data_IF_598667834812
#
_entry.id   IF_598667834812
#
_cell.length_a   1.000
_cell.length_b   1.000
_cell.length_c   1.000
_cell.angle_alpha   90.00
_cell.angle_beta   90.00
_cell.angle_gamma   90.00
#
_symmetry.space_group_name_H-M   'P 1'
#
loop_
_entity.id
_entity.type
_entity.pdbx_description
1 polymer ?
#
# COMPACT_ATOMS: atom_id res chain seq x y z
N UNK A 1 24.81 -7.33 -17.39
CA UNK A 1 24.21 -6.51 -17.80
C UNK A 1 23.31 -6.27 -16.63
N UNK A 2 23.15 -5.55 -16.19
CA UNK A 2 21.83 -4.75 -15.19
C UNK A 2 21.00 -4.88 -15.76
N UNK A 3 19.57 -5.74 -15.11
CA UNK A 3 18.09 -5.88 -15.61
C UNK A 3 17.61 -5.03 -14.87
N UNK A 4 17.47 -3.67 -15.28
CA UNK A 4 16.49 -2.66 -14.45
C UNK A 4 14.75 -3.18 -14.90
N UNK A 5 14.58 -3.65 -15.64
CA UNK A 5 13.22 -4.05 -15.80
C UNK A 5 12.55 -4.69 -14.73
N UNK A 6 13.28 -5.72 -14.29
CA UNK A 6 12.78 -6.70 -12.92
C UNK A 6 12.87 -6.07 -11.85
N UNK A 7 13.15 -4.14 -11.64
CA UNK A 7 12.89 -3.56 -10.67
C UNK A 7 11.70 -3.38 -10.39
N UNK A 8 10.87 -2.95 -9.11
CA UNK A 8 9.85 -2.50 -8.82
C UNK A 8 9.67 -0.75 -8.89
N UNK A 9 8.27 -0.42 -9.80
CA UNK A 9 8.71 0.78 -9.74
C UNK A 9 6.99 1.71 -8.86
N UNK A 10 7.85 2.38 -8.00
CA UNK A 10 7.10 2.65 -7.22
C UNK A 10 7.22 4.11 -7.27
N UNK A 11 5.88 4.98 -7.86
CA UNK A 11 5.85 6.27 -7.84
C UNK A 11 4.86 6.64 -6.53
N UNK A 12 5.66 8.09 -5.85
CA UNK A 12 5.34 8.35 -4.34
C UNK A 12 4.77 9.93 -4.95
N UNK A 13 4.00 10.18 -4.20
CA UNK A 13 3.62 11.60 -4.01
C UNK A 13 2.62 11.88 -2.62
N UNK A 14 3.57 12.81 -1.91
CA UNK A 14 3.32 12.91 -0.25
C UNK A 14 2.47 14.50 -0.46
N UNK A 15 1.53 14.51 -0.60
CA UNK A 15 0.34 15.77 -0.07
C UNK A 15 -0.07 16.09 1.43
N UNK A 16 0.71 15.95 1.98
CA UNK A 16 0.89 15.49 3.52
C UNK A 16 1.50 16.61 3.84
N UNK A 17 1.35 17.88 5.24
CA UNK A 17 2.36 18.53 5.74
C UNK A 17 3.19 17.50 6.79
N UNK A 18 2.74 16.42 7.61
CA UNK A 18 3.52 15.85 8.33
C UNK A 18 4.70 14.91 7.56
N UNK A 19 6.06 15.22 8.50
CA UNK A 19 7.14 14.88 8.16
C UNK A 19 6.94 13.15 8.14
N UNK A 20 7.38 12.30 7.02
CA UNK A 20 7.37 11.25 6.89
C UNK A 20 8.89 10.48 6.18
N UNK A 21 9.43 9.75 6.82
CA UNK A 21 10.86 8.94 6.26
C UNK A 21 10.09 7.95 5.49
N UNK A 22 9.89 8.34 3.84
CA UNK A 22 9.48 7.88 2.56
C UNK A 22 10.89 6.58 2.19
N UNK A 23 11.61 6.57 2.73
CA UNK A 23 12.77 5.25 1.84
C UNK A 23 12.19 4.00 2.48
N UNK A 24 12.10 3.79 3.50
CA UNK A 24 12.19 2.74 4.12
C UNK A 24 10.72 2.08 3.62
N UNK A 25 9.20 2.86 3.16
CA UNK A 25 8.09 2.44 2.75
C UNK A 25 8.47 2.58 1.34
N UNK A 26 9.24 2.65 0.53
CA UNK A 26 9.55 2.44 -0.72
C UNK A 26 10.22 1.12 -0.61
N UNK A 27 11.17 0.98 0.20
CA UNK A 27 11.65 -0.47 0.25
C UNK A 27 10.93 -1.31 0.46
N UNK A 28 10.09 -1.36 1.27
CA UNK A 28 9.19 -1.74 2.04
C UNK A 28 8.12 -2.90 0.81
N UNK A 29 7.60 -2.13 0.48
CA UNK A 29 6.72 -1.76 -1.14
C UNK A 29 7.69 -2.06 -2.00
N UNK A 30 8.66 -2.66 -2.28
CA UNK A 30 9.72 -3.03 -3.44
C UNK A 30 9.91 -4.51 -3.10
N UNK A 31 10.27 -4.88 -1.54
CA UNK A 31 9.88 -6.19 -1.50
C UNK A 31 8.56 -6.89 -1.05
N UNK A 32 7.74 -6.21 -1.10
CA UNK A 32 6.24 -7.21 -1.04
C UNK A 32 6.11 -7.14 -2.79
N UNK A 33 6.02 -6.21 -3.47
CA UNK A 33 5.79 -6.80 -4.85
C UNK A 33 6.66 -7.95 -5.49
N UNK A 34 8.47 -7.77 -5.25
CA UNK A 34 9.33 -8.25 -5.08
C UNK A 34 8.94 -10.22 -4.93
N UNK A 35 8.86 -10.02 -3.82
CA UNK A 35 8.31 -11.09 -2.84
C UNK A 35 6.65 -12.11 -3.55
N UNK A 36 5.79 -10.93 -4.26
CA UNK A 36 4.36 -11.60 -4.30
C UNK A 36 4.59 -11.48 -6.30
N UNK A 37 5.94 -11.63 -6.66
CA UNK A 37 5.88 -12.01 -7.87
C UNK A 37 5.48 -11.14 -8.93
N UNK A 38 5.70 -10.21 -8.51
CA UNK A 38 5.30 -8.93 -9.26
C UNK A 38 6.63 -7.34 -9.46
N UNK A 39 7.56 -7.79 -9.59
CA UNK A 39 8.62 -7.12 -9.46
C UNK A 39 9.11 -6.48 -10.95
N UNK A 40 8.28 -6.11 -11.90
CA UNK A 40 8.16 -5.94 -13.26
C UNK A 40 7.37 -5.16 -13.04
N UNK A 41 5.71 -4.89 -12.00
CA UNK A 41 4.92 -3.63 -11.96
C UNK A 41 5.37 -2.52 -11.52
N UNK A 42 4.49 -1.89 -12.34
CA UNK A 42 4.32 -0.10 -11.27
C UNK A 42 3.42 0.42 -9.58
N UNK A 43 3.22 0.72 -8.98
CA UNK A 43 2.96 0.58 -8.03
C UNK A 43 2.42 2.44 -7.52
N UNK A 44 1.47 3.04 -7.49
CA UNK A 44 1.73 4.35 -7.09
C UNK A 44 1.51 4.62 -5.79
N UNK A 45 1.60 5.27 -4.47
CA UNK A 45 1.88 5.11 -3.20
C UNK A 45 1.52 6.91 -2.94
N UNK A 46 0.27 7.45 -2.67
CA UNK A 46 0.09 8.40 -2.09
C UNK A 46 -0.24 8.48 -0.72
N UNK A 47 0.63 9.69 0.13
CA UNK A 47 0.47 10.08 1.37
C UNK A 47 -0.59 11.78 1.14
N UNK A 48 -1.74 11.48 2.10
CA UNK A 48 -2.41 12.42 2.19
C UNK A 48 -3.28 12.47 3.30
N UNK A 49 -3.33 14.04 3.70
CA UNK A 49 -4.29 14.53 4.50
C UNK A 49 -5.58 13.69 5.25
N UNK A 50 -5.81 13.66 6.42
CA UNK A 50 -6.90 12.96 6.94
C UNK A 50 -8.40 13.55 6.19
N UNK A 51 -8.19 14.89 5.59
CA UNK A 51 -9.42 15.45 5.02
C UNK A 51 -9.23 14.82 3.55
N UNK A 52 -8.40 14.68 2.91
CA UNK A 52 -8.53 13.84 1.77
C UNK A 52 -8.98 12.38 1.84
N UNK A 53 -8.56 11.88 2.52
CA UNK A 53 -8.47 10.27 2.77
C UNK A 53 -10.26 10.25 2.85
N UNK A 54 -10.64 10.80 4.03
CA UNK A 54 -12.09 10.94 4.30
C UNK A 54 -12.95 10.90 3.05
N UNK A 55 -12.27 12.35 2.23
CA UNK A 55 -13.42 12.53 1.13
C UNK A 55 -13.48 11.28 0.25
N UNK A 56 -12.07 11.00 -0.12
CA UNK A 56 -11.97 9.79 -0.86
C UNK A 56 -12.34 8.42 -1.08
N UNK A 57 -13.07 7.98 0.68
CA UNK A 57 -13.17 6.76 1.30
C UNK A 57 -15.05 7.12 0.74
N UNK A 58 -15.32 8.64 1.23
CA UNK A 58 -16.98 8.86 0.65
C UNK A 58 -17.24 8.52 -0.68
N UNK A 59 -16.52 9.33 -1.43
CA UNK A 59 -16.71 9.19 -2.59
C UNK A 59 -16.53 7.91 -3.54
N UNK A 60 -15.63 7.09 -3.21
CA UNK A 60 -15.28 5.83 -3.60
C UNK A 60 -15.94 4.63 -3.29
N UNK A 61 -15.93 4.87 -1.52
CA UNK A 61 -16.48 3.82 -1.23
C UNK A 61 -17.95 3.42 -0.41
N UNK A 62 -18.23 5.13 -0.63
CA UNK A 62 -19.79 5.28 -0.16
C UNK A 62 -19.48 5.09 1.58
N UNK A 63 -18.64 5.21 2.21
CA UNK A 63 -18.39 5.12 3.51
C UNK A 63 -18.29 6.40 4.31
N UNK A 64 -18.57 7.07 5.02
CA UNK A 64 -18.17 8.01 5.86
C UNK A 64 -17.07 8.28 6.87
N UNK A 65 -16.38 9.22 7.01
CA UNK A 65 -15.25 9.77 7.92
C UNK A 65 -13.58 8.96 7.41
N UNK A 66 -12.74 9.46 8.38
CA UNK A 66 -11.35 8.81 7.71
C UNK A 66 -11.26 7.84 7.90
N UNK A 67 -10.05 6.70 7.36
CA UNK A 67 -10.11 5.88 7.22
C UNK A 67 -8.46 5.72 7.36
N UNK A 68 -7.47 4.48 7.42
CA UNK A 68 -6.25 4.92 7.62
C UNK A 68 -5.15 4.62 6.09
N UNK A 69 -5.86 3.55 5.17
CA UNK A 69 -5.69 3.14 3.95
C UNK A 69 -6.33 2.88 2.97
N UNK A 70 -6.62 3.13 1.22
CA UNK A 70 -7.51 2.58 0.47
C UNK A 70 -6.69 2.39 -0.08
N UNK A 71 -7.09 1.23 -0.95
CA UNK A 71 -6.64 1.07 -2.39
C UNK A 71 -7.87 0.25 -3.61
N UNK A 72 -7.39 1.17 -4.81
CA UNK A 72 -7.71 0.88 -5.65
C UNK A 72 -6.88 0.03 -6.64
N UNK A 73 -7.15 -0.59 -7.30
CA UNK A 73 -6.95 -1.39 -7.85
C UNK A 73 -7.27 -1.61 -9.21
N UNK A 74 -5.89 -1.75 -10.15
CA UNK A 74 -6.46 -2.06 -11.57
C UNK A 74 -6.67 -3.12 -12.34
N UNK A 75 -7.38 -3.16 -13.24
CA UNK A 75 -7.08 -4.37 -14.26
C UNK A 75 -5.84 -5.57 -13.86
N UNK A 76 -5.33 -6.89 -14.61
CA UNK A 76 -4.53 -7.42 -14.43
C UNK A 76 -3.55 -7.15 -15.93
N UNK A 77 -4.73 -6.88 -17.00
CA UNK A 77 -4.45 -6.25 -18.36
C UNK A 77 -3.91 -4.64 -18.60
N UNK A 78 -4.23 -3.96 -17.36
CA UNK A 78 -3.66 -2.82 -17.33
C UNK A 78 -1.99 -2.29 -17.39
N UNK A 79 -1.92 -1.69 -18.23
CA UNK A 79 -0.03 -1.38 -18.80
C UNK A 79 -0.16 -0.37 -19.06
N UNK A 80 1.15 0.36 -19.26
CA UNK A 80 1.03 1.76 -19.49
C UNK A 80 2.01 1.74 -20.97
N UNK A 81 2.75 2.89 -21.22
CA UNK A 81 3.04 2.92 -22.65
C UNK A 81 4.27 1.77 -23.44
N UNK A 82 4.72 1.50 -22.33
CA UNK A 82 5.45 0.50 -22.37
C UNK A 82 5.58 -1.04 -21.75
N UNK A 83 4.19 -0.96 -22.05
CA UNK A 83 3.81 -2.88 -21.45
C UNK A 83 4.29 -2.93 -20.01
N UNK A 84 4.47 -1.69 -19.09
CA UNK A 84 4.54 -2.35 -17.81
C UNK A 84 3.19 -2.29 -16.96
N UNK A 85 2.98 -3.72 -16.57
CA UNK A 85 1.63 -3.92 -15.26
C UNK A 85 1.84 -2.73 -14.37
N UNK A 86 0.33 -1.69 -14.08
CA UNK A 86 0.34 -0.85 -13.64
C UNK A 86 -1.13 -1.61 -12.38
N UNK A 87 -0.25 -1.34 -10.95
CA UNK A 87 -1.01 -2.68 -10.09
C UNK A 87 -2.10 -1.53 -9.22
N UNK A 88 -2.17 -0.51 -9.52
CA UNK A 88 -2.76 0.53 -9.02
C UNK A 88 -2.23 2.07 -8.15
N UNK A 89 -3.48 2.36 -7.22
CA UNK A 89 -3.29 3.62 -6.29
C UNK A 89 -3.19 3.04 -4.59
N UNK A 90 -2.43 2.91 -3.69
CA UNK A 90 -2.84 2.65 -2.64
C UNK A 90 -2.14 4.16 -1.82
N UNK A 91 -3.52 4.79 -0.83
CA UNK A 91 -3.12 6.09 -0.49
C UNK A 91 -3.76 5.71 1.21
N UNK A 92 -2.83 6.41 1.63
CA UNK A 92 -2.16 6.70 3.26
C UNK A 92 -2.54 7.87 3.51
N UNK A 93 -3.10 7.94 4.99
CA UNK A 93 -3.24 8.79 5.34
C UNK A 93 -2.13 8.96 6.73
N UNK A 94 -1.39 9.40 7.09
CA UNK A 94 -0.06 9.17 7.86
C UNK A 94 -0.59 9.69 9.41
N UNK A 95 -1.72 10.91 9.73
CA UNK A 95 -2.10 11.38 10.50
C UNK A 95 -2.83 10.20 10.98
N UNK A 96 -3.45 9.40 10.24
CA UNK A 96 -4.89 8.31 11.26
C UNK A 96 -3.59 7.45 11.36
N UNK A 97 -2.67 6.75 10.69
CA UNK A 97 -1.77 6.00 11.44
C UNK A 97 -0.76 6.32 12.51
N UNK A 98 -0.34 7.57 12.69
CA UNK A 98 0.12 7.84 14.14
C UNK A 98 -0.86 7.63 15.41
N UNK A 99 -2.46 8.00 15.20
CA UNK A 99 -3.76 7.99 15.97
C UNK A 99 -3.18 5.95 16.28
N UNK A 100 -3.66 5.52 15.10
CA UNK A 100 -3.63 4.42 15.75
C UNK A 100 -2.54 3.18 16.08
N UNK A 101 -1.23 3.96 15.80
CA UNK A 101 -0.37 3.15 16.69
C UNK A 101 0.69 4.54 16.98
N UNK A 102 0.45 4.86 18.08
CA UNK A 102 1.38 6.31 18.63
C UNK A 102 2.63 6.56 19.11
N UNK A 103 2.99 4.75 19.67
CA UNK A 103 4.08 4.09 19.79
C UNK A 103 5.34 4.17 18.95
N UNK A 104 4.74 3.84 17.61
CA UNK A 104 5.48 3.22 16.64
C UNK A 104 5.12 3.67 15.11
N UNK A 105 4.39 4.88 15.10
CA UNK A 105 3.92 5.35 13.88
C UNK A 105 5.02 4.59 12.11
N UNK A 106 5.58 4.70 12.25
CA UNK A 106 6.87 4.01 11.29
C UNK A 106 6.30 2.49 11.03
N UNK A 107 6.31 1.71 11.91
CA UNK A 107 5.56 0.50 11.88
C UNK A 107 4.44 0.33 11.42
N UNK A 108 3.50 0.91 12.09
CA UNK A 108 2.21 1.02 11.32
C UNK A 108 1.82 1.57 9.94
N UNK A 109 3.04 2.46 9.29
CA UNK A 109 2.89 3.05 7.64
C UNK A 109 3.65 1.73 6.97
N UNK A 110 4.43 1.06 8.10
CA UNK A 110 4.63 -0.10 6.59
C UNK A 110 3.86 -1.20 6.84
N UNK A 111 3.31 -1.07 7.89
CA UNK A 111 1.81 -2.37 7.52
C UNK A 111 0.80 -1.93 6.76
N UNK A 112 0.83 -0.69 6.36
CA UNK A 112 -0.28 0.01 5.70
C UNK A 112 -0.20 -0.31 4.20
N UNK A 113 1.59 0.17 4.00
CA UNK A 113 1.64 -0.13 2.91
C UNK A 113 1.45 -1.51 2.43
N UNK A 114 2.23 -2.69 2.67
CA UNK A 114 2.48 -4.32 2.27
C UNK A 114 0.73 -4.34 2.95
N UNK A 115 -0.36 -4.17 3.58
CA UNK A 115 -1.81 -4.13 3.25
C UNK A 115 -2.40 -3.21 2.20
N UNK A 116 -1.97 -2.33 2.00
CA UNK A 116 -2.24 -1.98 0.70
C UNK A 116 -1.99 -2.48 -0.45
N UNK A 117 -0.74 -2.92 -1.08
CA UNK A 117 -0.45 -3.62 -2.05
C UNK A 117 -1.12 -4.70 -1.93
N UNK A 118 -1.01 -5.98 -0.61
CA UNK A 118 -1.82 -7.30 -0.95
C UNK A 118 -3.17 -7.42 -1.52
N UNK A 119 -4.16 -6.40 -1.17
CA UNK A 119 -5.25 -5.84 -1.32
C UNK A 119 -5.10 -5.60 -3.25
N UNK A 120 -3.99 -4.77 -3.60
CA UNK A 120 -4.39 -4.67 -4.86
C UNK A 120 -4.11 -6.17 -5.71
N UNK A 121 -3.21 -6.96 -4.99
CA UNK A 121 -3.08 -8.31 -5.70
C UNK A 121 -4.15 -9.07 -5.27
N UNK A 122 -5.07 -9.20 -4.59
CA UNK A 122 -6.52 -10.13 -4.60
C UNK A 122 -6.60 -10.41 -3.12
N UNK A 123 -5.51 -10.34 -2.19
CA UNK A 123 -5.79 -10.93 -0.86
C UNK A 123 -6.57 -9.91 -0.42
N UNK A 124 -7.81 -10.85 0.27
CA UNK A 124 -8.65 -10.13 1.26
C UNK A 124 -9.07 -10.64 2.92
N UNK A 125 -9.71 -9.94 3.38
CA UNK A 125 -9.73 -10.69 4.97
C UNK A 125 -11.95 -11.98 4.84
N UNK A 126 -12.30 -11.90 4.02
CA UNK A 126 -13.74 -12.53 3.80
C UNK A 126 -14.08 -13.43 4.30
N UNK A 127 -12.73 -14.83 4.80
CA UNK A 127 -13.24 -15.44 5.32
C UNK A 127 -11.88 -15.99 6.51
N UNK A 128 -11.82 -16.87 6.71
CA UNK A 128 -10.62 -17.03 8.34
C UNK A 128 -9.23 -17.50 7.53
N UNK A 129 -9.57 -18.12 6.32
CA UNK A 129 -8.03 -18.83 5.61
C UNK A 129 -7.60 -17.57 4.27
N UNK A 130 -8.46 -17.11 4.10
CA UNK A 130 -8.03 -15.97 3.36
C UNK A 130 -7.02 -14.64 4.25
N UNK A 131 -7.93 -14.77 5.35
CA UNK A 131 -7.34 -13.50 6.16
C UNK A 131 -6.27 -14.32 7.02
N UNK A 132 -6.04 -15.32 7.49
CA UNK A 132 -4.39 -15.41 8.21
C UNK A 132 -3.85 -16.01 6.48
N UNK A 133 -4.05 -15.95 5.83
CA UNK A 133 -3.22 -16.02 4.66
C UNK A 133 -2.41 -14.62 4.55
N UNK A 134 -3.31 -13.45 4.62
CA UNK A 134 -3.25 -11.99 4.45
C UNK A 134 -2.23 -11.99 5.35
N UNK A 135 -2.54 -12.14 6.70
CA UNK A 135 -1.71 -11.46 8.25
C UNK A 135 -0.82 -12.44 7.86
N UNK A 136 -0.37 -13.74 7.61
CA UNK A 136 0.92 -13.85 7.08
C UNK A 136 1.65 -13.08 6.47
N UNK A 137 1.79 -12.71 5.33
CA UNK A 137 2.06 -12.39 4.12
C UNK A 137 2.86 -10.60 4.67
N UNK A 138 1.49 -10.11 5.50
CA UNK A 138 1.89 -8.77 6.42
C UNK A 138 2.81 -9.19 7.22
N UNK A 139 2.74 -10.20 7.88
CA UNK A 139 4.18 -10.50 9.28
C UNK A 139 5.63 -10.75 8.09
N UNK A 140 5.16 -10.99 7.04
CA UNK A 140 6.68 -11.39 6.76
C UNK A 140 7.18 -10.39 5.87
N UNK A 141 6.56 -8.92 5.16
CA UNK A 141 7.04 -7.72 4.60
C UNK A 141 7.04 -7.07 5.76
N UNK A 142 6.31 -6.32 6.34
CA UNK A 142 6.34 -5.54 7.23
C UNK A 142 6.79 -5.93 8.59
N UNK A 143 7.02 -7.43 9.13
CA UNK A 143 7.88 -7.30 10.11
C UNK A 143 6.59 -6.91 11.40
N UNK A 144 5.53 -6.95 11.10
CA UNK A 144 4.57 -6.17 12.23
C UNK A 144 3.31 -7.35 12.31
N UNK A 145 3.17 -7.72 13.21
CA UNK A 145 1.45 -9.26 12.99
C UNK A 145 0.99 -7.99 13.80
N UNK A 146 -0.29 -8.64 12.69
CA UNK A 146 -2.01 -7.84 12.53
C UNK A 146 -2.65 -8.59 13.61
N UNK A 147 -3.02 -8.40 15.06
CA UNK A 147 -4.11 -9.25 15.64
C UNK A 147 -5.31 -9.43 14.85
#
# INVERSE_FOLDING_TARGET
MVDDDHTPRVLVDDRQPAAVDLEPLVAVARETMTGEGVADAELSLSFVTEAEIADLHERYMGESGPTDVLSFPLDEDDRDEDGVRILGDVVIAPAVAARNNPEDPAAELRLLVVHGILHLLGHDHMDVVRREEMWTRQERYAGVRVP
#
